data_IF_752677670499
#
_entry.id   IF_752677670499
#
_cell.length_a   1.000
_cell.length_b   1.000
_cell.length_c   1.000
_cell.angle_alpha   90.00
_cell.angle_beta   90.00
_cell.angle_gamma   90.00
#
_symmetry.space_group_name_H-M   'P 1'
#
loop_
_entity.id
_entity.type
_entity.pdbx_description
1 polymer ?
#
# COMPACT_ATOMS: atom_id res chain seq x y z
N UNK A 1 -12.34 -20.25 4.30
CA UNK A 1 -12.36 -20.40 5.75
C UNK A 1 -12.30 -19.07 6.60
N UNK A 2 -13.00 -18.73 7.73
CA UNK A 2 -13.11 -17.70 8.88
C UNK A 2 -11.85 -17.53 9.25
N UNK A 3 -11.19 -16.72 9.83
CA UNK A 3 -10.19 -16.81 10.96
C UNK A 3 -10.06 -16.00 12.11
N UNK A 4 -10.63 -16.27 13.02
CA UNK A 4 -11.53 -15.78 13.98
C UNK A 4 -10.68 -15.15 14.93
N UNK A 5 -9.24 -15.81 15.41
CA UNK A 5 -8.68 -15.35 16.21
C UNK A 5 -7.10 -14.88 15.97
N UNK A 6 -6.76 -14.04 16.68
CA UNK A 6 -5.28 -13.71 16.22
C UNK A 6 -3.98 -14.83 15.97
N UNK A 7 -4.02 -15.55 16.45
CA UNK A 7 -3.26 -16.86 16.25
C UNK A 7 -3.88 -17.89 14.79
N UNK A 8 -5.02 -17.35 14.28
CA UNK A 8 -4.97 -17.89 13.25
C UNK A 8 -4.90 -16.96 11.73
N UNK A 9 -4.31 -15.99 12.12
CA UNK A 9 -3.97 -14.80 11.39
C UNK A 9 -2.53 -15.45 10.74
N UNK A 10 -2.11 -15.15 9.36
CA UNK A 10 -1.16 -15.60 9.07
C UNK A 10 0.09 -14.52 10.09
N UNK A 11 1.70 -14.41 9.88
CA UNK A 11 2.46 -13.66 10.30
C UNK A 11 2.54 -12.42 9.63
N UNK A 12 2.09 -12.33 8.50
CA UNK A 12 2.14 -10.93 7.27
C UNK A 12 0.56 -11.29 6.78
N UNK A 13 0.21 -9.63 6.44
CA UNK A 13 -1.10 -9.50 6.04
C UNK A 13 -0.62 -8.46 5.10
N UNK A 14 0.07 -8.30 3.86
CA UNK A 14 0.41 -7.33 2.77
C UNK A 14 -0.66 -6.99 2.02
N UNK A 15 -0.82 -5.86 1.71
CA UNK A 15 -1.45 -5.51 0.15
C UNK A 15 -0.08 -4.86 -0.75
N UNK A 16 -0.34 -5.41 -1.96
CA UNK A 16 0.50 -4.39 -3.01
C UNK A 16 -0.19 -3.73 -3.63
N UNK A 17 0.24 -2.28 -3.95
CA UNK A 17 -0.17 -1.37 -4.85
C UNK A 17 0.43 -0.65 -5.26
N UNK A 18 0.33 0.39 -6.76
CA UNK A 18 0.65 1.07 -7.22
C UNK A 18 0.69 2.39 -6.56
N UNK A 19 2.31 3.19 -6.90
CA UNK A 19 2.28 4.52 -6.44
C UNK A 19 1.29 5.65 -6.15
N UNK A 20 0.86 5.71 -7.57
CA UNK A 20 0.25 6.53 -8.52
C UNK A 20 -1.47 6.06 -7.10
N UNK A 21 -1.74 5.38 -6.49
CA UNK A 21 -2.76 4.90 -5.36
C UNK A 21 -2.65 4.99 -3.95
N UNK A 22 -1.30 5.32 -3.85
CA UNK A 22 -0.61 5.42 -2.54
C UNK A 22 -1.50 6.43 -1.78
N UNK A 23 -1.17 7.27 -2.22
CA UNK A 23 -1.81 8.88 -1.61
C UNK A 23 -3.22 8.78 -0.94
N UNK A 24 -4.20 7.82 -2.14
CA UNK A 24 -5.39 8.11 -1.47
C UNK A 24 -5.73 6.62 -0.54
N UNK A 25 -5.04 5.59 -0.66
CA UNK A 25 -4.30 4.59 0.41
C UNK A 25 -4.35 4.77 1.24
N UNK A 26 -3.33 5.50 1.58
CA UNK A 26 -2.57 6.45 2.69
C UNK A 26 -3.88 7.25 3.71
N UNK A 27 -4.83 8.17 2.68
CA UNK A 27 -5.69 8.64 3.37
C UNK A 27 -6.82 8.10 3.85
N UNK A 28 -7.07 7.30 2.74
CA UNK A 28 -8.91 6.39 3.19
C UNK A 28 -8.81 5.11 3.95
N UNK A 29 -7.88 4.58 3.26
CA UNK A 29 -7.61 3.14 3.53
C UNK A 29 -7.57 2.04 2.32
N UNK A 30 -7.81 0.89 2.07
CA UNK A 30 -7.97 0.15 1.18
C UNK A 30 -9.47 -0.07 1.46
N UNK A 31 -9.51 -0.22 -0.46
CA UNK A 31 -11.33 -0.56 -0.16
C UNK A 31 -11.06 -1.62 -1.24
N UNK A 32 -12.13 -2.39 -0.99
CA UNK A 32 -12.71 -3.20 -1.73
C UNK A 32 -13.22 -3.02 -3.36
N UNK A 33 -13.24 -2.24 -3.05
CA UNK A 33 -13.58 -1.05 -4.51
C UNK A 33 -14.84 -1.85 -5.78
N UNK A 34 -14.81 -2.12 -6.78
CA UNK A 34 -15.89 -2.81 -7.46
C UNK A 34 -16.00 -4.53 -7.34
N UNK A 35 -15.14 -4.65 -6.13
CA UNK A 35 -15.06 -6.17 -5.43
C UNK A 35 -15.70 -6.61 -4.41
N UNK A 36 -15.75 -7.77 -4.05
CA UNK A 36 -16.60 -8.25 -2.70
C UNK A 36 -15.57 -8.25 -1.51
N UNK A 37 -13.97 -8.37 -1.64
CA UNK A 37 -12.98 -8.42 -0.86
C UNK A 37 -11.68 -7.45 -1.63
N UNK A 38 -11.29 -6.77 0.36
CA UNK A 38 -9.50 -6.79 -0.27
C UNK A 38 -8.83 -8.24 -0.13
N UNK A 39 -7.67 -8.19 -0.95
CA UNK A 39 -7.06 -9.42 -1.03
C UNK A 39 -6.17 -8.74 -0.53
N UNK A 40 -5.18 -9.74 0.62
CA UNK A 40 -3.98 -9.65 1.38
C UNK A 40 -3.41 -10.83 1.17
N UNK A 41 -1.76 -10.62 0.47
CA UNK A 41 -0.92 -11.48 0.36
C UNK A 41 -0.06 -12.24 2.07
N UNK A 42 0.22 -13.25 2.19
CA UNK A 42 1.11 -13.40 3.22
C UNK A 42 2.86 -13.70 3.42
N UNK A 43 2.98 -12.52 2.20
CA UNK A 43 4.50 -12.48 1.70
C UNK A 43 4.61 -11.37 0.42
N UNK A 44 5.98 -10.89 0.70
CA UNK A 44 6.23 -9.78 -0.45
C UNK A 44 6.45 -10.84 -2.12
N UNK A 45 7.05 -9.93 -3.24
CA UNK A 45 7.54 -10.32 -4.27
C UNK A 45 8.95 -11.12 -4.08
N UNK A 46 8.99 -12.18 -4.09
CA UNK A 46 10.18 -12.80 -4.20
C UNK A 46 10.46 -13.29 -2.86
N UNK A 47 10.33 -13.68 -2.03
CA UNK A 47 9.90 -14.28 -0.83
C UNK A 47 9.63 -15.67 -1.31
N UNK A 48 10.54 -16.91 -0.41
CA UNK A 48 10.20 -18.32 -0.68
C UNK A 48 9.18 -19.26 -0.42
N UNK A 49 8.71 -18.86 -1.05
CA UNK A 49 7.16 -20.10 -0.74
C UNK A 49 5.75 -19.11 -1.51
N UNK A 50 5.77 -17.37 -1.63
CA UNK A 50 5.08 -16.94 -2.08
C UNK A 50 4.36 -16.67 -3.33
N UNK A 51 3.82 -18.05 -3.80
CA UNK A 51 3.68 -18.44 -4.85
C UNK A 51 2.46 -17.54 -5.87
N UNK A 52 1.17 -16.79 -5.04
CA UNK A 52 0.07 -15.55 -5.24
C UNK A 52 0.29 -14.87 -4.31
N UNK A 53 -0.53 -13.40 -4.54
CA UNK A 53 -0.82 -12.67 -3.46
C UNK A 53 -0.26 -10.96 -4.26
N UNK A 54 0.61 -10.91 -4.58
CA UNK A 54 1.09 -9.52 -5.07
C UNK A 54 1.75 -9.35 -6.69
N UNK A 55 1.20 -8.59 -7.21
CA UNK A 55 1.78 -8.44 -8.83
C UNK A 55 3.28 -8.38 -8.63
N UNK A 56 4.23 -8.54 -9.17
CA UNK A 56 5.64 -8.85 -9.13
C UNK A 56 6.09 -7.03 -9.59
N UNK A 57 5.12 -6.80 -10.09
CA UNK A 57 5.40 -4.58 -10.26
C UNK A 57 4.78 -3.54 -9.41
N UNK A 58 4.49 -4.27 -8.24
CA UNK A 58 3.66 -3.14 -7.15
C UNK A 58 5.21 -2.79 -6.82
N UNK A 59 4.19 -1.56 -6.55
CA UNK A 59 5.69 -0.23 -5.81
C UNK A 59 5.72 -0.27 -4.58
N UNK A 60 4.24 -0.20 -4.19
CA UNK A 60 4.22 -0.36 -2.72
C UNK A 60 3.87 -1.47 -1.81
N UNK A 61 4.02 -1.81 -0.72
CA UNK A 61 3.33 -2.75 -0.22
C UNK A 61 3.08 -2.20 1.65
N UNK A 62 1.61 -2.50 1.78
CA UNK A 62 1.24 -1.75 2.63
C UNK A 62 0.83 -2.90 3.99
N UNK A 63 1.17 -3.11 5.13
CA UNK A 63 1.27 -3.96 6.23
C UNK A 63 0.00 -3.83 7.11
N UNK A 64 -0.91 -5.23 7.22
CA UNK A 64 -2.42 -4.96 7.78
C UNK A 64 -1.70 -5.30 9.60
N UNK A 65 -1.99 -4.45 10.42
CA UNK A 65 -2.27 -5.19 11.47
C UNK A 65 -3.93 -6.03 11.89
N UNK A 66 -4.08 -7.32 11.16
CA UNK A 66 -4.93 -7.96 11.39
C UNK A 66 -5.18 -7.84 13.11
N UNK A 67 -4.27 -8.56 13.93
CA UNK A 67 -5.24 -8.46 15.29
C UNK A 67 -5.82 -7.38 15.86
N UNK A 68 -5.35 -6.06 15.25
CA UNK A 68 -6.29 -4.91 15.52
C UNK A 68 -7.34 -4.84 14.69
N UNK A 69 -7.89 -5.38 13.84
CA UNK A 69 -8.46 -5.18 13.10
C UNK A 69 -9.74 -6.20 13.31
N UNK A 70 -9.31 -7.69 13.64
CA UNK A 70 -10.32 -8.37 13.92
C UNK A 70 -10.57 -7.83 15.41
N UNK A 71 -10.03 -7.49 16.12
CA UNK A 71 -10.61 -7.01 17.76
C UNK A 71 -11.58 -5.56 17.47
N UNK A 72 -11.54 -5.30 16.33
CA UNK A 72 -12.47 -4.12 15.77
C UNK A 72 -13.60 -4.87 15.09
N UNK A 73 -13.38 -5.86 15.05
CA UNK A 73 -15.06 -6.73 14.17
C UNK A 73 -14.95 -6.67 12.47
N UNK A 74 -13.47 -6.60 12.21
CA UNK A 74 -13.32 -6.74 10.78
C UNK A 74 -12.77 -8.12 10.52
N UNK A 75 -13.56 -8.79 9.82
CA UNK A 75 -13.63 -9.92 9.11
C UNK A 75 -12.44 -10.36 8.40
N UNK A 76 -12.07 -12.00 8.45
CA UNK A 76 -10.92 -12.37 7.56
C UNK A 76 -11.11 -13.50 7.22
N UNK A 77 -10.86 -14.14 5.91
CA UNK A 77 -11.15 -15.30 5.44
C UNK A 77 -9.48 -15.66 4.68
N UNK A 78 -9.53 -17.41 4.81
CA UNK A 78 -8.46 -17.45 4.07
C UNK A 78 -9.38 -18.47 3.00
N UNK A 79 -8.64 -18.17 1.53
CA UNK A 79 -8.93 -18.80 -0.19
C UNK A 79 -8.68 -19.74 0.30
N UNK A 80 -8.71 -20.97 -0.21
CA UNK A 80 -8.34 -22.09 -0.77
C UNK A 80 -7.06 -21.84 -1.43
N UNK A 81 -6.49 -20.95 -2.01
CA UNK A 81 -5.08 -20.84 -2.57
C UNK A 81 -4.54 -20.17 -1.40
N UNK A 82 -4.88 -19.96 -0.32
CA UNK A 82 -3.78 -19.23 0.63
C UNK A 82 -3.99 -17.91 0.71
N UNK A 83 -4.41 -17.59 -0.90
CA UNK A 83 -4.85 -15.67 -0.13
C UNK A 83 -5.75 -15.37 1.26
N UNK A 84 -5.44 -14.41 1.78
CA UNK A 84 -6.41 -13.56 2.61
C UNK A 84 -7.24 -12.59 2.02
N UNK A 85 -8.22 -12.49 2.34
CA UNK A 85 -9.28 -11.70 1.99
C UNK A 85 -10.26 -10.95 3.05
N UNK A 86 -10.53 -9.78 3.12
CA UNK A 86 -11.34 -9.00 4.11
C UNK A 86 -12.15 -8.25 3.51
N UNK A 87 -13.63 -8.04 3.48
CA UNK A 87 -14.99 -7.55 3.29
C UNK A 87 -14.61 -6.41 3.81
N UNK A 88 -13.33 -5.68 4.87
CA UNK A 88 -13.41 -4.17 5.70
C UNK A 88 -14.57 -3.92 6.13
N UNK A 89 -14.80 -2.42 6.85
CA UNK A 89 -16.08 -2.28 7.59
C UNK A 89 -17.20 -2.25 6.88
N UNK A 90 -17.96 -1.77 7.16
CA UNK A 90 -19.63 -1.87 6.29
C UNK A 90 -19.26 -1.20 5.57
N UNK A 91 -18.47 -0.40 5.05
CA UNK A 91 -18.44 0.68 3.49
C UNK A 91 -17.53 0.26 2.62
N UNK A 92 -17.19 -1.09 2.93
CA UNK A 92 -15.69 -2.22 2.28
C UNK A 92 -14.36 -1.47 2.20
N UNK A 93 -14.17 -0.77 3.63
CA UNK A 93 -12.84 -0.41 3.77
C UNK A 93 -12.35 -0.70 4.78
N UNK A 94 -10.86 -0.81 4.84
CA UNK A 94 -9.87 -1.34 6.07
C UNK A 94 -9.17 -0.22 5.97
N UNK A 95 -9.57 0.92 7.09
CA UNK A 95 -8.86 2.26 7.22
C UNK A 95 -7.80 2.30 7.78
N UNK A 96 -6.75 3.26 7.45
CA UNK A 96 -5.45 3.50 7.48
C UNK A 96 -4.83 3.22 9.27
N UNK A 97 -5.90 3.30 9.91
CA UNK A 97 -5.49 3.23 11.54
C UNK A 97 -5.70 1.35 11.48
N UNK A 98 -5.71 0.86 10.60
CA UNK A 98 -4.78 -1.00 10.43
C UNK A 98 -3.57 -1.08 10.03
N UNK A 99 -3.42 -0.01 8.83
CA UNK A 99 -1.87 0.16 8.85
C UNK A 99 -0.72 0.06 9.69
N UNK A 100 0.13 -1.33 9.94
CA UNK A 100 1.46 -1.24 10.20
C UNK A 100 2.37 -0.47 10.43
N UNK A 101 2.73 -0.89 8.84
CA UNK A 101 3.83 -0.13 8.15
C UNK A 101 3.84 0.45 6.45
N UNK A 102 4.13 1.09 5.74
CA UNK A 102 4.14 1.05 4.15
C UNK A 102 5.67 1.38 3.74
N UNK A 103 5.89 0.59 2.90
CA UNK A 103 7.57 0.00 2.21
C UNK A 103 6.93 0.37 0.73
N UNK A 104 8.22 1.02 0.31
CA UNK A 104 8.23 1.16 -1.20
C UNK A 104 9.24 0.35 -1.44
N UNK A 105 8.71 -0.60 -2.60
CA UNK A 105 9.41 -1.40 -3.15
C UNK A 105 10.78 -1.20 -4.14
N UNK A 106 9.93 -0.19 -5.01
CA UNK A 106 11.06 -0.01 -5.97
C UNK A 106 10.69 1.54 -6.57
N UNK A 107 11.99 2.21 -7.39
CA UNK A 107 13.37 1.39 -7.73
C UNK A 107 14.05 0.86 -6.58
N UNK A 108 13.93 1.26 -5.10
CA UNK A 108 14.80 1.15 -3.85
C UNK A 108 13.40 0.85 -2.89
N UNK A 109 13.84 -0.24 -2.01
CA UNK A 109 13.37 -0.44 -0.69
C UNK A 109 13.62 0.89 0.29
N UNK A 110 12.20 1.44 0.65
CA UNK A 110 12.34 2.38 1.60
C UNK A 110 11.07 2.54 2.29
N UNK A 111 11.01 2.68 3.77
CA UNK A 111 9.52 3.11 4.79
C UNK A 111 9.29 4.49 3.93
N UNK A 112 7.89 4.42 3.90
CA UNK A 112 6.98 5.16 3.95
C UNK A 112 6.15 5.80 5.36
N UNK A 113 6.16 7.25 5.36
CA UNK A 113 5.47 7.80 6.27
C UNK A 113 3.77 7.44 6.09
N UNK A 114 3.39 6.41 7.24
CA UNK A 114 1.26 6.61 7.20
C UNK A 114 1.13 7.87 7.38
N UNK A 115 1.98 8.21 8.46
CA UNK A 115 1.13 9.91 8.90
C UNK A 115 1.18 11.02 7.27
N UNK A 116 -0.03 12.06 8.14
CA UNK A 116 -0.04 12.82 6.32
C UNK A 116 1.09 13.88 6.66
N UNK A 117 2.56 13.71 7.00
CA UNK A 117 3.14 14.97 6.74
C UNK A 117 3.00 15.71 5.11
N UNK A 118 3.02 17.06 5.60
CA UNK A 118 3.15 17.67 4.56
C UNK A 118 4.34 17.76 3.79
N UNK A 119 4.51 16.73 2.83
CA UNK A 119 5.90 17.10 2.33
C UNK A 119 5.50 18.01 1.28
N UNK A 120 5.84 19.42 1.59
CA UNK A 120 6.36 20.33 0.60
C UNK A 120 6.85 20.13 -0.66
N UNK A 121 6.98 19.43 -1.60
CA UNK A 121 7.87 19.56 -2.38
C UNK A 121 8.08 21.24 -3.27
N UNK A 122 9.23 21.49 -2.47
CA UNK A 122 10.20 22.65 -3.08
C UNK A 122 11.30 22.23 -4.18
N UNK A 123 10.56 21.70 -5.14
CA UNK A 123 11.73 21.60 -6.24
C UNK A 123 12.25 23.29 -6.49
N UNK A 124 13.35 23.12 -5.58
CA UNK A 124 14.49 24.30 -5.79
C UNK A 124 15.28 23.36 -7.33
N UNK A 125 14.97 23.65 -8.38
CA UNK A 125 15.50 23.97 -9.73
C UNK A 125 16.46 24.77 -9.62
N UNK A 126 17.73 24.87 -10.30
CA UNK A 126 18.61 25.36 -10.39
C UNK A 126 18.54 26.26 -11.60
N UNK A 127 18.73 27.40 -10.91
CA UNK A 127 18.81 28.72 -12.18
C UNK A 127 19.91 28.28 -13.34
N UNK A 128 19.61 28.67 -14.95
CA UNK A 128 20.30 28.82 -15.82
C UNK A 128 20.25 30.08 -16.62
N UNK A 129 20.96 30.58 -16.12
CA UNK A 129 21.22 31.65 -16.75
C UNK A 129 20.93 32.16 -17.91
N UNK A 130 20.21 32.97 -18.26
CA UNK A 130 19.66 33.56 -20.03
C UNK A 130 21.08 34.08 -20.14
N UNK A 131 21.51 33.58 -21.54
CA UNK A 131 22.79 34.68 -22.29
C UNK A 131 22.31 35.14 -23.33
N UNK A 132 22.39 36.31 -23.36
CA UNK A 132 22.85 37.40 -24.58
C UNK A 132 21.59 37.91 -25.53
N UNK A 133 21.45 39.03 -25.52
CA UNK A 133 20.92 39.45 -26.72
C UNK A 133 22.15 39.90 -27.56
N UNK A 134 21.76 39.66 -28.94
CA UNK A 134 22.81 40.43 -29.82
C UNK A 134 21.74 40.91 -31.26
N UNK A 135 21.54 41.53 -31.77
CA UNK A 135 20.94 42.61 -32.86
C UNK A 135 22.13 42.90 -33.58
N UNK A 136 21.93 42.04 -34.64
CA UNK A 136 22.53 42.54 -36.09
C UNK A 136 21.62 42.60 -37.07
N UNK A 137 22.13 44.08 -37.12
CA UNK A 137 21.29 44.92 -39.12
C UNK A 137 22.09 44.60 -39.87
N UNK A 138 21.84 44.23 -41.16
CA UNK A 138 22.03 44.82 -42.42
C UNK A 138 21.50 43.73 -43.48
#
# INVERSE_FOLDING_TARGET
MPLETPRDLPPMLVHGTFWQHWPSIRLKGLSCRGRTHIHLATGLPGDAGVISGMRPNCQVAVFINGPLALADGISFFRSVNGVILTPGNADGFLLPKYFKEALQLRPTRKPLSLAGDEETECQSGPQHSSRGRRMSQQ
#
